data_IF_482425214892
#
_entry.id   IF_482425214892
#
_cell.length_a   1.000
_cell.length_b   1.000
_cell.length_c   1.000
_cell.angle_alpha   90.00
_cell.angle_beta   90.00
_cell.angle_gamma   90.00
#
_symmetry.space_group_name_H-M   'P 1'
#
loop_
_entity.id
_entity.type
_entity.pdbx_description
1 polymer ?
#
# COMPACT_ATOMS: atom_id res chain seq x y z
N UNK A 1 49.66 -25.05 5.34
CA UNK A 1 48.91 -25.26 6.48
C UNK A 1 47.39 -24.31 6.27
N UNK A 2 46.34 -24.62 5.61
CA UNK A 2 45.35 -24.41 5.39
C UNK A 2 44.50 -23.42 6.34
N UNK A 3 43.71 -22.60 5.23
CA UNK A 3 42.21 -22.68 5.86
C UNK A 3 41.43 -21.48 4.62
N UNK A 4 40.63 -21.93 3.89
CA UNK A 4 39.60 -21.29 3.01
C UNK A 4 38.71 -20.95 3.52
N UNK A 5 38.67 -19.35 3.46
CA UNK A 5 37.09 -19.24 3.20
C UNK A 5 36.91 -17.93 2.09
N UNK A 6 36.25 -17.93 1.30
CA UNK A 6 35.40 -18.25 0.14
C UNK A 6 34.26 -16.80 0.93
N UNK A 7 34.25 -15.77 0.19
CA UNK A 7 33.37 -14.53 0.27
C UNK A 7 33.50 -14.08 -0.98
N UNK A 8 33.56 -14.40 -2.53
CA UNK A 8 33.00 -13.53 -3.56
C UNK A 8 31.29 -13.22 -3.28
N UNK A 9 31.50 -11.78 -3.63
CA UNK A 9 30.40 -11.31 -4.13
C UNK A 9 30.29 -10.15 -5.14
N UNK A 10 30.98 -10.10 -5.99
CA UNK A 10 31.01 -9.43 -7.29
C UNK A 10 29.68 -8.31 -7.40
N UNK A 11 29.84 -7.24 -7.83
CA UNK A 11 28.26 -6.79 -8.14
C UNK A 11 28.29 -4.85 -8.49
N UNK A 12 29.67 -4.66 -9.80
CA UNK A 12 29.60 -3.25 -9.93
C UNK A 12 28.64 -2.15 -9.81
N UNK A 13 28.45 -1.46 -9.37
CA UNK A 13 27.83 -0.04 -10.30
C UNK A 13 28.18 0.91 -10.79
N UNK A 14 28.77 0.85 -12.34
CA UNK A 14 29.22 2.18 -12.72
C UNK A 14 28.45 3.47 -12.55
N UNK A 15 29.19 4.37 -12.11
CA UNK A 15 29.62 5.43 -12.53
C UNK A 15 28.71 6.56 -13.63
N UNK A 16 27.67 7.51 -13.78
CA UNK A 16 27.16 8.18 -14.54
C UNK A 16 26.70 9.55 -13.84
N UNK A 17 27.35 10.51 -14.20
CA UNK A 17 26.62 11.50 -13.85
C UNK A 17 26.36 12.48 -12.54
N UNK A 18 26.47 13.59 -12.45
CA UNK A 18 26.27 15.08 -11.22
C UNK A 18 25.29 15.47 -12.13
N UNK A 19 23.63 15.48 -11.96
CA UNK A 19 23.37 16.87 -12.82
C UNK A 19 22.39 17.53 -11.38
N UNK A 20 22.19 18.37 -11.13
CA UNK A 20 22.25 19.31 -9.68
C UNK A 20 20.62 20.32 -9.80
N UNK A 21 20.05 19.72 -8.44
CA UNK A 21 19.13 19.72 -7.61
C UNK A 21 18.00 21.34 -9.19
N UNK A 22 17.43 21.54 -9.81
CA UNK A 22 16.00 22.36 -10.61
C UNK A 22 14.58 21.97 -9.71
N UNK A 23 13.86 22.26 -8.75
CA UNK A 23 12.75 22.10 -8.04
C UNK A 23 11.73 21.73 -8.68
N UNK A 24 11.26 20.30 -8.14
CA UNK A 24 10.03 19.77 -8.45
C UNK A 24 9.89 18.98 -7.12
N UNK A 25 9.53 19.40 -6.27
CA UNK A 25 9.35 18.46 -5.02
C UNK A 25 7.69 18.54 -4.75
N UNK A 26 7.10 19.57 -5.61
CA UNK A 26 5.62 19.23 -5.34
C UNK A 26 4.59 18.31 -6.14
N UNK A 27 4.99 17.69 -6.93
CA UNK A 27 4.82 16.43 -7.52
C UNK A 27 5.01 14.88 -7.44
N UNK A 28 5.11 14.80 -5.78
CA UNK A 28 5.76 13.76 -5.10
C UNK A 28 5.01 12.10 -5.76
N UNK A 29 4.23 12.02 -6.16
CA UNK A 29 3.27 10.85 -6.71
C UNK A 29 2.26 10.95 -7.30
N UNK A 30 2.37 10.84 -8.84
CA UNK A 30 1.33 10.16 -9.31
C UNK A 30 1.16 9.14 -9.12
N UNK A 31 0.42 8.37 -7.65
CA UNK A 31 0.68 7.01 -7.23
C UNK A 31 0.24 6.23 -8.74
N UNK A 32 1.56 5.19 -9.59
CA UNK A 32 0.78 4.74 -10.27
C UNK A 32 -0.38 3.79 -10.02
N UNK A 33 -0.13 3.29 -8.54
CA UNK A 33 -1.34 2.40 -7.54
C UNK A 33 -2.69 2.75 -8.20
N UNK A 34 -2.96 4.16 -8.16
CA UNK A 34 -4.54 4.99 -8.82
C UNK A 34 -5.15 4.25 -10.17
N UNK A 35 -4.11 3.83 -11.28
CA UNK A 35 -4.41 3.39 -11.49
C UNK A 35 -4.63 1.75 -12.31
N UNK A 36 -4.47 1.04 -10.95
CA UNK A 36 -4.92 -0.17 -11.09
C UNK A 36 -5.66 -0.91 -9.91
N UNK A 37 -6.04 -0.29 -8.88
CA UNK A 37 -6.83 -0.93 -7.62
C UNK A 37 -7.64 -1.21 -7.73
N UNK A 38 -8.47 -2.42 -7.34
CA UNK A 38 -9.52 -2.68 -7.02
C UNK A 38 -10.68 -2.08 -6.07
N UNK A 39 -11.90 -1.99 -6.36
CA UNK A 39 -12.61 -1.80 -5.27
C UNK A 39 -13.41 -2.74 -4.23
N UNK A 40 -14.19 -2.84 -2.97
CA UNK A 40 -13.91 -0.92 -2.65
C UNK A 40 -12.59 -1.08 -1.61
N UNK A 41 -11.69 -1.73 -1.90
CA UNK A 41 -10.36 -1.38 -1.00
C UNK A 41 -9.75 -0.20 -1.10
N UNK A 42 -9.36 0.30 -2.51
CA UNK A 42 -8.95 1.77 -2.67
C UNK A 42 -9.55 2.75 -2.33
N UNK A 43 -11.25 3.00 -2.07
CA UNK A 43 -11.67 3.91 -2.03
C UNK A 43 -11.29 4.26 -0.33
N UNK A 44 -11.80 3.01 0.56
CA UNK A 44 -11.61 3.22 1.90
C UNK A 44 -10.24 3.59 1.94
N UNK A 45 -8.88 2.71 1.59
CA UNK A 45 -7.84 3.07 1.64
C UNK A 45 -7.45 4.68 1.75
N UNK A 46 -7.84 5.08 0.74
CA UNK A 46 -7.75 6.63 0.11
C UNK A 46 -8.91 7.49 1.39
N UNK A 47 -9.57 7.16 1.71
CA UNK A 47 -10.71 7.46 3.21
C UNK A 47 -9.79 7.98 4.28
N UNK A 48 -9.07 6.74 4.15
CA UNK A 48 -8.03 6.63 5.75
C UNK A 48 -6.89 7.28 5.44
N UNK A 49 -6.62 8.05 4.35
CA UNK A 49 -5.08 8.62 4.68
C UNK A 49 -4.31 8.13 3.60
N UNK A 50 -4.20 6.73 3.15
CA UNK A 50 -3.29 6.11 1.96
C UNK A 50 -3.15 4.77 3.07
N UNK A 51 -2.39 3.59 2.22
CA UNK A 51 -1.64 2.53 3.35
C UNK A 51 -1.07 2.65 3.94
N UNK A 52 -0.24 3.47 4.25
CA UNK A 52 0.70 4.02 5.21
C UNK A 52 -0.22 4.48 6.56
N UNK A 53 -0.77 5.15 6.91
CA UNK A 53 -1.57 5.20 7.50
C UNK A 53 -2.59 4.10 8.14
N UNK A 54 -3.11 3.56 7.31
CA UNK A 54 -4.48 2.53 7.31
C UNK A 54 -3.42 1.07 7.66
N UNK A 55 -2.19 1.06 7.54
CA UNK A 55 -1.32 -0.20 7.89
C UNK A 55 -1.07 0.37 9.81
N UNK A 56 -0.24 1.85 10.00
CA UNK A 56 -0.06 1.96 11.27
C UNK A 56 -1.60 1.53 12.42
N UNK A 57 -2.48 2.37 11.69
CA UNK A 57 -3.82 1.95 12.68
C UNK A 57 -4.70 0.56 13.28
N UNK A 58 -4.14 -0.30 11.70
CA UNK A 58 -4.68 -1.99 12.37
C UNK A 58 -3.60 -2.51 12.53
N UNK A 59 -2.42 -2.42 12.62
CA UNK A 59 -1.04 -2.71 13.07
C UNK A 59 -0.77 -3.84 12.22
N UNK A 60 -1.32 -3.53 10.63
CA UNK A 60 -0.44 -4.96 9.66
C UNK A 60 0.73 -3.93 8.93
N UNK A 61 1.59 -4.87 7.92
CA UNK A 61 2.41 -4.14 7.31
C UNK A 61 1.80 -3.52 6.02
N UNK A 62 2.38 -2.20 5.31
CA UNK A 62 2.32 -1.31 4.40
C UNK A 62 1.91 -1.71 3.22
N UNK A 63 2.45 -3.50 3.07
CA UNK A 63 2.49 -4.31 2.11
C UNK A 63 1.23 -5.35 1.81
N UNK A 64 0.74 -5.63 3.07
CA UNK A 64 -0.45 -6.35 3.50
C UNK A 64 -1.77 -5.40 3.25
N UNK A 65 -1.62 -4.41 3.63
CA UNK A 65 -2.96 -3.29 3.05
C UNK A 65 -2.99 -3.16 1.69
N UNK A 66 -1.73 -2.77 0.80
CA UNK A 66 -1.64 -2.26 -0.18
C UNK A 66 -2.13 -3.50 -1.20
N UNK A 67 -1.78 -4.98 -0.59
CA UNK A 67 -2.26 -5.96 -1.25
C UNK A 67 -3.69 -6.23 -1.56
N UNK A 68 -4.56 -5.69 -0.73
CA UNK A 68 -6.18 -5.55 -0.82
C UNK A 68 -6.42 -4.95 -1.50
N UNK A 69 -6.05 -3.81 -2.79
CA UNK A 69 -6.50 -3.44 -3.88
C UNK A 69 -5.78 -4.43 -5.09
N UNK A 70 -5.35 -5.50 -4.81
CA UNK A 70 -4.94 -6.32 -5.89
C UNK A 70 -5.93 -7.42 -6.68
N UNK A 71 -5.86 -7.51 -7.38
CA UNK A 71 -6.88 -9.23 -7.79
C UNK A 71 -5.97 -10.57 -7.81
N UNK A 72 -7.03 -11.33 -7.23
CA UNK A 72 -7.04 -12.62 -6.47
C UNK A 72 -5.56 -13.35 -7.18
N UNK A 73 -5.85 -13.59 -8.58
CA UNK A 73 -4.22 -13.66 -9.18
C UNK A 73 -3.09 -13.30 -9.26
N UNK A 74 -2.54 -11.85 -8.41
CA UNK A 74 -1.53 -11.50 -7.58
C UNK A 74 -1.66 -11.73 -6.41
N UNK A 75 -2.00 -12.73 -5.95
CA UNK A 75 -2.16 -12.64 -4.03
C UNK A 75 -2.69 -11.66 -3.67
N UNK A 76 -3.57 -11.13 -3.99
CA UNK A 76 -4.67 -9.81 -3.58
C UNK A 76 -5.49 -10.29 -3.16
N UNK A 77 -6.84 -9.85 -2.10
CA UNK A 77 -8.07 -9.80 -1.35
C UNK A 77 -9.38 -9.79 -2.93
N UNK A 78 -8.71 -9.10 -4.46
CA UNK A 78 -10.22 -9.14 -5.18
C UNK A 78 -10.62 -7.72 -4.96
N UNK A 79 -9.83 -6.88 -4.36
CA UNK A 79 -10.69 -5.45 -3.98
C UNK A 79 -11.15 -5.62 -2.55
N UNK A 80 -11.35 -6.54 -2.10
CA UNK A 80 -12.08 -6.57 -0.82
C UNK A 80 -11.10 -6.20 0.96
N UNK A 81 -11.24 -5.95 1.84
CA UNK A 81 -10.58 -5.63 2.86
C UNK A 81 -11.36 -6.85 3.81
N UNK A 82 -10.47 -7.87 4.36
CA UNK A 82 -10.89 -8.83 5.07
C UNK A 82 -11.34 -8.43 6.30
N UNK A 83 -12.82 -9.24 6.49
CA UNK A 83 -14.01 -8.99 7.31
C UNK A 83 -13.21 -8.89 8.72
N UNK A 84 -12.54 -9.42 9.37
CA UNK A 84 -11.84 -9.39 10.82
C UNK A 84 -10.88 -7.67 10.92
N UNK A 85 -10.77 -7.27 9.79
CA UNK A 85 -10.03 -6.03 10.23
C UNK A 85 -11.00 -4.93 10.09
N UNK A 86 -12.30 -5.01 9.87
CA UNK A 86 -13.19 -3.61 9.34
C UNK A 86 -13.81 -3.38 10.93
N UNK A 87 -13.89 -3.95 11.87
CA UNK A 87 -14.23 -3.32 13.23
C UNK A 87 -13.02 -2.22 13.48
N UNK A 88 -12.17 -2.92 13.77
CA UNK A 88 -11.02 -1.24 13.86
C UNK A 88 -10.70 -0.73 12.73
N UNK A 89 -11.03 -0.74 11.32
CA UNK A 89 -11.01 0.56 10.58
C UNK A 89 -12.24 1.14 11.00
N UNK A 90 -13.15 0.72 11.25
CA UNK A 90 -14.51 1.74 11.56
C UNK A 90 -13.87 2.44 12.92
N UNK A 91 -13.57 1.95 13.95
CA UNK A 91 -12.92 2.55 15.57
C UNK A 91 -12.37 3.71 15.27
N UNK A 92 -10.84 3.14 14.47
CA UNK A 92 -10.23 3.97 13.84
C UNK A 92 -10.62 5.54 12.76
N UNK A 93 -11.98 4.92 12.14
CA UNK A 93 -12.59 6.08 11.39
C UNK A 93 -12.94 7.35 12.22
N UNK A 94 -13.71 6.39 13.37
CA UNK A 94 -14.57 6.67 14.20
C UNK A 94 -13.70 8.03 15.24
N UNK A 95 -12.57 7.34 15.49
CA UNK A 95 -11.77 8.36 16.32
C UNK A 95 -11.13 9.58 15.68
N UNK A 96 -10.75 9.29 14.52
CA UNK A 96 -10.48 10.49 13.62
C UNK A 96 -11.32 11.42 12.66
N UNK A 97 -12.58 10.99 12.95
CA UNK A 97 -13.61 11.70 12.42
C UNK A 97 -13.79 11.70 10.68
N UNK A 98 -13.46 10.61 10.38
CA UNK A 98 -13.63 10.09 8.75
C UNK A 98 -15.15 9.17 9.01
N UNK A 99 -15.50 9.87 7.94
CA UNK A 99 -17.22 9.22 7.26
C UNK A 99 -16.72 7.54 6.36
N UNK A 100 -16.94 6.54 7.52
CA UNK A 100 -16.47 4.94 7.08
C UNK A 100 -17.46 4.74 7.22
N UNK A 101 -18.71 4.15 6.65
CA UNK A 101 -19.33 3.19 7.07
C UNK A 101 -19.64 1.29 6.76
N UNK A 102 -20.09 0.29 7.13
CA UNK A 102 -20.54 -1.01 6.90
C UNK A 102 -20.18 -1.28 5.73
N UNK A 103 -21.28 0.07 4.75
CA UNK A 103 -21.66 -0.13 3.21
C UNK A 103 -20.56 0.06 2.71
N UNK A 104 -20.12 0.83 3.03
CA UNK A 104 -18.31 1.45 2.22
C UNK A 104 -17.50 0.06 2.23
N UNK A 105 -18.03 -1.32 2.63
CA UNK A 105 -16.80 -2.83 2.72
C UNK A 105 -17.58 -3.72 1.42
N UNK A 106 -18.60 -2.89 1.08
CA UNK A 106 -19.87 -4.01 0.04
C UNK A 106 -19.34 -3.35 -1.44
N UNK A 107 -19.03 -4.23 -2.37
CA UNK A 107 -18.98 -3.84 -3.72
C UNK A 107 -20.36 -3.42 -3.97
N UNK A 108 -20.33 -2.52 -4.78
CA UNK A 108 -21.41 -1.88 -5.21
C UNK A 108 -22.12 -2.03 -6.76
N UNK A 109 -22.58 -3.62 -6.09
CA UNK A 109 -23.30 -4.41 -7.59
C UNK A 109 -24.31 -3.28 -8.33
N UNK A 110 -24.06 -2.22 -9.20
CA UNK A 110 -24.86 -1.71 -10.01
C UNK A 110 -25.94 -3.12 -11.15
N UNK A 111 -27.06 -3.18 -11.22
CA UNK A 111 -27.96 -3.83 -11.63
C UNK A 111 -28.49 -3.45 -12.70
#
# INVERSE_FOLDING_TARGET
MLDITLASHSGAFPSLAIIEMTGVDRVSKIDTQSIMSLEPAASIIAKLGGPARTSRAIGLSRSTVSKWTYPKHRGGTGGHVPHWHISKIIDFAKANNIKITENDFTPRIVR
#
